data_IF_582762083801
#
_entry.id   IF_582762083801
#
_cell.length_a   1.000
_cell.length_b   1.000
_cell.length_c   1.000
_cell.angle_alpha   90.00
_cell.angle_beta   90.00
_cell.angle_gamma   90.00
#
_symmetry.space_group_name_H-M   'P 1'
#
loop_
_entity.id
_entity.type
_entity.pdbx_description
1 polymer ?
#
# COMPACT_ATOMS: atom_id res chain seq x y z
N UNK A 1 13.10 1.13 -18.23
CA UNK A 1 13.28 2.35 -17.09
C UNK A 1 14.33 1.59 -16.00
N UNK A 2 15.04 2.28 -15.52
CA UNK A 2 16.31 1.87 -14.58
C UNK A 2 15.42 1.08 -13.27
N UNK A 3 16.08 0.14 -12.59
CA UNK A 3 15.48 -0.31 -11.39
C UNK A 3 15.09 0.69 -10.41
N UNK A 4 15.81 1.87 -10.15
CA UNK A 4 15.85 2.75 -9.39
C UNK A 4 14.26 3.80 -9.59
N UNK A 5 13.91 4.02 -10.61
CA UNK A 5 12.89 4.87 -10.65
C UNK A 5 11.77 4.10 -11.13
N UNK A 6 11.84 2.48 -10.84
CA UNK A 6 10.42 1.31 -11.02
C UNK A 6 10.41 1.42 -9.15
N UNK A 7 11.35 1.40 -8.35
CA UNK A 7 11.37 1.36 -6.74
C UNK A 7 10.56 2.83 -6.60
N UNK A 8 10.52 3.81 -6.97
CA UNK A 8 10.35 4.93 -7.04
C UNK A 8 8.85 5.64 -7.06
N UNK A 9 8.51 5.46 -8.77
CA UNK A 9 7.19 5.42 -8.78
C UNK A 9 6.36 4.15 -7.94
N UNK A 10 6.52 2.94 -7.91
CA UNK A 10 5.95 1.87 -7.24
C UNK A 10 5.32 3.02 -5.91
N UNK A 11 6.67 3.09 -4.68
CA UNK A 11 6.19 3.75 -3.22
C UNK A 11 5.20 4.89 -3.38
N UNK A 12 5.38 5.91 -5.09
CA UNK A 12 4.48 7.08 -4.59
C UNK A 12 3.25 6.47 -5.28
N UNK A 13 3.11 5.83 -5.70
CA UNK A 13 1.61 5.05 -6.26
C UNK A 13 1.26 4.44 -5.64
N UNK A 14 1.74 3.56 -5.07
CA UNK A 14 0.79 2.71 -3.94
C UNK A 14 1.12 3.37 -2.48
N UNK A 15 1.47 4.51 -1.49
CA UNK A 15 0.97 5.63 -0.91
C UNK A 15 -0.15 6.47 -0.90
N UNK A 16 -0.82 6.81 -2.76
CA UNK A 16 -1.31 7.22 -2.78
C UNK A 16 -2.58 6.56 -2.75
N UNK A 17 -2.67 5.14 -3.53
CA UNK A 17 -3.85 4.69 -3.89
C UNK A 17 -4.60 3.81 -2.39
N UNK A 18 -3.33 4.15 -0.60
CA UNK A 18 -4.00 4.00 0.36
C UNK A 18 -4.62 4.78 0.76
N UNK A 19 -4.21 6.16 0.47
CA UNK A 19 -4.49 7.47 1.56
C UNK A 19 -5.61 7.46 0.70
N UNK A 20 -6.31 7.17 -0.59
CA UNK A 20 -7.58 7.28 -1.43
C UNK A 20 -8.41 6.78 -0.87
N UNK A 21 -8.27 5.31 -0.06
CA UNK A 21 -9.48 4.06 0.11
C UNK A 21 -9.23 4.47 1.92
N UNK A 22 -8.08 5.13 2.61
CA UNK A 22 -8.31 5.19 3.70
C UNK A 22 -9.14 6.37 3.72
N UNK A 23 -9.16 7.53 3.13
CA UNK A 23 -9.91 8.54 3.33
C UNK A 23 -11.61 8.55 2.77
N UNK A 24 -11.67 7.61 1.26
CA UNK A 24 -13.27 7.71 0.92
C UNK A 24 -14.01 6.75 2.35
N UNK A 25 -13.12 6.01 2.92
CA UNK A 25 -13.91 4.87 4.44
C UNK A 25 -13.91 5.95 5.60
N UNK A 26 -13.32 7.55 4.95
CA UNK A 26 -13.30 8.07 6.92
C UNK A 26 -12.57 8.25 7.83
N UNK A 27 -11.71 6.92 7.68
CA UNK A 27 -10.39 6.41 8.30
C UNK A 27 -9.47 8.10 8.82
N UNK A 28 -9.18 7.83 10.28
CA UNK A 28 -7.94 8.95 10.13
C UNK A 28 -6.65 8.08 10.21
N UNK A 29 -5.66 8.23 10.52
CA UNK A 29 -4.18 7.61 10.08
C UNK A 29 -4.03 6.69 11.12
N UNK A 30 -4.49 7.24 12.49
CA UNK A 30 -4.49 6.50 13.71
C UNK A 30 -5.30 5.02 13.65
N UNK A 31 -6.34 5.34 12.86
CA UNK A 31 -7.65 4.10 12.96
C UNK A 31 -6.87 3.12 12.28
N UNK A 32 -6.70 3.64 10.81
CA UNK A 32 -6.08 2.54 9.56
C UNK A 32 -4.77 2.05 10.70
N UNK A 33 -3.85 3.06 10.88
CA UNK A 33 -2.65 2.33 11.32
C UNK A 33 -2.83 1.27 12.71
N UNK A 34 -3.47 1.53 13.50
CA UNK A 34 -4.27 0.76 14.91
C UNK A 34 -4.58 -0.98 14.08
N UNK A 35 -5.43 -0.77 12.79
CA UNK A 35 -6.34 -1.87 12.70
C UNK A 35 -4.60 -3.13 11.69
N UNK A 36 -3.84 -1.89 10.90
CA UNK A 36 -2.68 -2.82 10.05
C UNK A 36 -1.86 -3.18 11.62
N UNK A 37 -1.66 -2.95 12.70
CA UNK A 37 -0.76 -3.21 13.61
C UNK A 37 0.01 -2.46 13.53
N UNK A 38 0.56 -1.23 13.05
CA UNK A 38 1.74 -0.20 13.01
C UNK A 38 1.50 1.11 13.60
N UNK A 39 2.82 1.86 13.95
CA UNK A 39 2.10 3.47 14.48
C UNK A 39 1.81 3.99 13.14
N UNK A 40 1.45 5.24 13.75
CA UNK A 40 0.79 6.57 12.55
C UNK A 40 1.95 7.42 11.90
N UNK A 41 3.40 7.29 12.15
CA UNK A 41 4.06 7.79 11.51
C UNK A 41 4.67 6.52 10.50
N UNK A 42 4.70 5.41 10.78
CA UNK A 42 4.77 4.67 9.73
C UNK A 42 4.18 4.70 8.42
N UNK A 43 2.74 4.28 8.92
CA UNK A 43 1.48 4.38 7.45
C UNK A 43 1.70 5.84 7.28
N UNK A 44 1.59 7.11 7.68
CA UNK A 44 2.24 8.31 7.31
C UNK A 44 3.76 8.31 6.30
N UNK A 45 4.05 7.67 6.66
CA UNK A 45 5.59 7.91 5.71
C UNK A 45 4.93 7.20 4.15
N UNK A 46 4.44 6.05 4.71
CA UNK A 46 4.23 4.97 3.21
C UNK A 46 2.85 5.49 2.52
N UNK A 47 1.47 7.04 3.19
CA UNK A 47 1.04 7.20 2.30
C UNK A 47 1.70 8.64 1.68
N UNK A 48 3.04 8.84 2.04
CA UNK A 48 3.85 9.87 1.45
C UNK A 48 4.67 9.28 0.30
N UNK A 49 4.81 8.29 0.08
CA UNK A 49 5.96 7.54 -0.89
C UNK A 49 7.02 7.69 -0.76
N UNK A 50 7.33 8.16 1.04
CA UNK A 50 8.51 7.89 1.60
C UNK A 50 9.01 6.31 1.96
N UNK A 51 8.18 5.75 2.28
CA UNK A 51 8.83 4.36 2.26
C UNK A 51 8.02 3.30 1.51
N UNK A 52 8.36 2.32 0.95
CA UNK A 52 7.74 1.20 0.37
C UNK A 52 7.01 0.47 1.96
N UNK A 53 5.35 0.05 2.01
CA UNK A 53 5.24 -1.16 2.99
C UNK A 53 5.66 -2.10 2.59
N UNK A 54 6.37 -2.82 3.71
CA UNK A 54 6.58 -4.47 3.23
C UNK A 54 5.19 -5.44 2.95
N UNK A 55 5.56 -6.42 1.65
CA UNK A 55 4.51 -6.92 1.35
C UNK A 55 3.25 -7.67 2.54
N UNK A 56 3.51 -7.76 3.39
CA UNK A 56 3.06 -8.40 4.77
C UNK A 56 2.08 -6.79 5.14
N UNK A 57 2.22 -6.28 5.10
CA UNK A 57 1.72 -4.79 5.69
C UNK A 57 1.26 -4.29 4.25
N UNK A 58 1.41 -4.50 3.18
CA UNK A 58 0.61 -4.39 2.39
C UNK A 58 -0.97 -4.66 2.28
N UNK A 59 -0.54 -6.16 2.24
CA UNK A 59 -1.51 -7.17 2.16
C UNK A 59 -2.85 -6.32 3.34
N UNK A 60 -2.05 -6.59 4.35
CA UNK A 60 -3.12 -6.12 5.62
C UNK A 60 -3.21 -4.69 5.36
N UNK A 61 -2.93 -3.66 5.06
CA UNK A 61 -3.97 -2.81 4.61
C UNK A 61 -4.92 -2.61 3.24
N UNK A 62 -4.39 -3.72 2.23
CA UNK A 62 -5.47 -3.54 1.00
C UNK A 62 -6.76 -4.33 1.35
N UNK A 63 -6.42 -5.50 2.41
CA UNK A 63 -7.82 -5.93 3.23
C UNK A 63 -8.43 -5.27 3.97
N UNK A 64 -7.83 -4.55 4.99
CA UNK A 64 -8.66 -3.41 5.88
C UNK A 64 -9.22 -2.36 5.13
N UNK A 65 -8.60 -2.12 4.01
CA UNK A 65 -9.83 -0.83 3.21
C UNK A 65 -10.45 -1.59 1.94
N UNK A 66 -10.31 -2.94 1.91
CA UNK A 66 -11.51 -3.59 0.90
C UNK A 66 -10.95 -3.15 -0.59
N UNK A 67 -9.91 -2.84 -0.29
CA UNK A 67 -9.72 -2.72 -1.67
C UNK A 67 -9.81 -3.50 -2.83
N UNK A 68 -10.63 -3.91 -4.38
CA UNK A 68 -10.92 -4.95 -4.25
C UNK A 68 -9.57 -5.41 -5.27
N UNK A 69 -9.94 -6.32 -5.48
CA UNK A 69 -8.93 -7.55 -6.06
C UNK A 69 -7.99 -7.05 -7.33
N UNK A 70 -9.13 -5.84 -7.98
CA UNK A 70 -8.30 -5.51 -9.37
C UNK A 70 -7.47 -4.46 -9.13
N UNK A 71 -7.32 -3.74 -7.77
CA UNK A 71 -5.84 -3.23 -7.88
C UNK A 71 -4.82 -4.05 -7.34
N UNK A 72 -5.28 -5.25 -6.36
CA UNK A 72 -4.43 -6.36 -6.66
C UNK A 72 -3.76 -7.11 -7.96
N UNK A 73 -4.88 -7.32 -8.24
CA UNK A 73 -4.41 -8.07 -10.34
C UNK A 73 -3.92 -7.24 -10.87
N UNK A 74 -4.27 -5.89 -10.88
CA UNK A 74 -3.48 -4.60 -11.74
C UNK A 74 -1.98 -4.91 -11.47
N UNK A 75 -1.34 -4.33 -9.79
CA UNK A 75 -0.22 -4.53 -9.62
C UNK A 75 0.42 -6.00 -9.87
N UNK A 76 -0.02 -7.26 -10.08
CA UNK A 76 0.04 -8.71 -10.45
C UNK A 76 0.37 -8.38 -11.88
N UNK A 77 -0.51 -7.79 -12.38
CA UNK A 77 -0.20 -7.97 -14.15
C UNK A 77 1.04 -7.02 -14.85
N UNK A 78 1.56 -5.90 -13.82
CA UNK A 78 2.24 -4.93 -13.97
C UNK A 78 3.46 -5.16 -13.36
N UNK A 79 3.80 -6.72 -13.17
CA UNK A 79 4.79 -7.56 -12.30
C UNK A 79 5.43 -6.88 -11.50
N UNK A 80 4.82 -5.72 -10.96
CA UNK A 80 5.36 -4.72 -9.40
C UNK A 80 5.32 -5.89 -8.10
N UNK A 81 4.78 -6.97 -7.81
CA UNK A 81 4.26 -7.64 -7.07
C UNK A 81 4.47 -8.91 -7.57
N UNK A 82 5.32 -9.86 -7.10
CA UNK A 82 5.32 -11.59 -7.21
C UNK A 82 3.99 -12.20 -6.66
N UNK A 83 3.74 -13.67 -7.13
CA UNK A 83 2.73 -14.41 -7.06
C UNK A 83 3.27 -15.19 -5.64
N UNK A 84 4.29 -15.58 -5.59
CA UNK A 84 4.66 -16.02 -4.74
C UNK A 84 4.91 -15.57 -2.89
N UNK A 85 4.97 -14.02 -3.53
CA UNK A 85 4.98 -12.73 -2.48
C UNK A 85 3.75 -13.07 -1.66
N UNK A 86 2.74 -13.20 -2.56
CA UNK A 86 1.26 -13.40 -1.56
C UNK A 86 0.51 -14.88 -1.28
N UNK A 87 1.67 -16.27 -1.33
CA UNK A 87 1.21 -17.18 -0.75
C UNK A 87 1.57 -17.41 0.87
#
# INVERSE_FOLDING_TARGET
MPKGEIIIEFKKKTGEVIRAYRREKGLTIAELAERADMNNSHLSQIENGKHAPRLDTFFKIVAILNISDDITKKLIAEKIINIEDIA
#
